data_IF_457898209975
#
_entry.id   IF_457898209975
#
_cell.length_a   1.000
_cell.length_b   1.000
_cell.length_c   1.000
_cell.angle_alpha   90.00
_cell.angle_beta   90.00
_cell.angle_gamma   90.00
#
_symmetry.space_group_name_H-M   'P 1'
#
loop_
_entity.id
_entity.type
_entity.pdbx_description
1 polymer ?
#
# COMPACT_ATOMS: atom_id res chain seq x y z
N UNK A 1 -44.75 43.71 52.70
CA UNK A 1 -44.01 43.54 51.79
C UNK A 1 -42.53 43.04 51.43
N UNK A 2 -41.67 43.01 52.80
CA UNK A 2 -40.31 43.08 52.55
C UNK A 2 -40.66 41.05 52.64
N UNK A 3 -41.05 40.24 53.35
CA UNK A 3 -40.87 38.89 53.39
C UNK A 3 -41.06 38.16 51.99
N UNK A 4 -42.28 39.02 51.50
CA UNK A 4 -42.28 38.28 49.70
C UNK A 4 -41.27 38.48 48.91
N UNK A 5 -40.70 39.12 48.87
CA UNK A 5 -39.70 39.34 48.17
C UNK A 5 -38.63 38.75 48.15
N UNK A 6 -38.10 38.43 49.79
CA UNK A 6 -36.91 37.65 49.99
C UNK A 6 -37.07 36.14 50.06
N UNK A 7 -39.01 35.88 50.11
CA UNK A 7 -39.32 34.56 49.55
C UNK A 7 -38.44 34.29 47.96
N UNK A 8 -39.70 34.90 47.65
CA UNK A 8 -39.12 35.11 46.20
C UNK A 8 -37.93 34.68 45.68
N UNK A 9 -37.33 35.90 45.86
CA UNK A 9 -35.69 35.98 45.78
C UNK A 9 -34.93 34.55 46.53
N UNK A 10 -34.97 34.21 47.32
CA UNK A 10 -34.75 32.89 47.54
C UNK A 10 -34.67 31.44 46.86
N UNK A 11 -36.07 31.68 46.06
CA UNK A 11 -36.55 30.80 45.30
C UNK A 11 -36.20 31.06 43.92
N UNK A 12 -35.67 31.88 43.13
CA UNK A 12 -35.21 31.77 42.50
C UNK A 12 -33.68 31.59 42.74
N UNK A 13 -32.90 32.19 43.04
CA UNK A 13 -31.82 31.61 43.44
C UNK A 13 -31.39 30.00 43.54
N UNK A 14 -32.22 29.22 44.46
CA UNK A 14 -32.75 27.80 44.15
C UNK A 14 -32.94 27.37 43.24
N UNK A 15 -33.68 28.01 42.12
CA UNK A 15 -34.32 27.23 40.76
C UNK A 15 -32.68 27.84 39.69
N UNK A 16 -32.23 28.28 40.01
CA UNK A 16 -31.22 29.03 39.21
C UNK A 16 -29.92 27.94 39.67
N UNK A 17 -29.79 27.55 40.98
CA UNK A 17 -28.62 26.66 41.66
C UNK A 17 -28.90 25.30 41.04
N UNK A 18 -30.49 25.01 41.08
CA UNK A 18 -30.77 23.30 40.53
C UNK A 18 -30.46 23.49 39.04
N UNK A 19 -31.29 24.81 38.24
CA UNK A 19 -30.58 24.41 36.73
C UNK A 19 -29.14 24.34 36.77
N UNK A 20 -28.18 24.84 37.95
CA UNK A 20 -26.74 24.74 37.09
C UNK A 20 -26.09 23.42 37.57
N UNK A 21 -26.68 22.73 38.71
CA UNK A 21 -26.27 21.39 39.00
C UNK A 21 -26.83 20.36 38.17
N UNK A 22 -27.98 20.92 37.15
CA UNK A 22 -28.34 19.83 36.10
C UNK A 22 -27.56 19.52 34.48
N UNK A 23 -26.92 20.64 34.66
CA UNK A 23 -25.85 21.35 33.56
C UNK A 23 -24.79 20.84 33.95
N UNK A 24 -23.85 21.10 35.08
CA UNK A 24 -22.97 20.51 35.59
C UNK A 24 -23.05 18.72 35.14
N UNK A 25 -24.04 18.04 35.83
CA UNK A 25 -24.12 16.45 35.73
C UNK A 25 -24.47 16.18 34.30
N UNK A 26 -24.85 17.13 33.53
CA UNK A 26 -25.10 16.73 31.37
C UNK A 26 -23.23 16.79 31.22
N UNK A 27 -22.86 17.98 31.75
CA UNK A 27 -21.08 18.08 30.86
C UNK A 27 -20.69 17.05 31.97
N UNK A 28 -20.52 16.69 32.98
CA UNK A 28 -19.54 15.36 33.48
C UNK A 28 -20.39 13.93 32.80
N UNK A 29 -21.49 13.92 32.52
CA UNK A 29 -21.71 12.83 31.45
C UNK A 29 -21.62 12.75 30.09
N UNK A 30 -21.17 13.75 29.59
CA UNK A 30 -20.81 14.41 27.84
C UNK A 30 -19.09 13.76 27.89
N UNK A 31 -18.45 14.81 28.75
CA UNK A 31 -16.95 14.49 29.58
C UNK A 31 -16.45 12.71 29.68
N UNK A 32 -17.42 12.47 30.66
CA UNK A 32 -17.06 10.66 30.52
C UNK A 32 -17.11 10.01 29.18
N UNK A 33 -18.32 9.93 28.34
CA UNK A 33 -18.51 9.71 27.04
C UNK A 33 -16.88 9.84 25.85
N UNK A 34 -16.51 11.03 26.48
CA UNK A 34 -15.69 11.76 25.48
C UNK A 34 -14.36 10.82 25.74
N UNK A 35 -14.65 10.71 26.84
CA UNK A 35 -12.87 10.17 27.94
C UNK A 35 -13.01 8.81 27.61
N UNK A 36 -14.28 8.19 27.40
CA UNK A 36 -14.17 6.44 26.75
C UNK A 36 -13.79 6.78 25.48
N UNK A 37 -14.70 7.55 25.08
CA UNK A 37 -14.43 7.37 23.01
C UNK A 37 -13.29 8.01 22.62
N UNK A 38 -12.37 8.60 23.45
CA UNK A 38 -10.81 8.53 23.29
C UNK A 38 -9.99 7.52 23.75
N UNK A 39 -10.19 6.74 24.85
CA UNK A 39 -9.60 5.71 25.12
C UNK A 39 -9.39 4.65 24.31
N UNK A 40 -10.94 4.55 23.52
CA UNK A 40 -11.10 3.14 22.67
C UNK A 40 -10.26 4.15 21.13
N UNK A 41 -10.44 5.23 20.88
CA UNK A 41 -9.62 5.47 19.39
C UNK A 41 -8.16 5.15 19.97
N UNK A 42 -7.92 5.72 21.01
CA UNK A 42 -6.59 5.54 21.34
C UNK A 42 -5.59 4.03 21.01
N UNK A 43 -7.15 2.98 21.89
CA UNK A 43 -6.59 1.78 21.65
C UNK A 43 -6.45 1.31 20.22
N UNK A 44 -7.70 1.70 19.65
CA UNK A 44 -7.74 1.62 18.10
C UNK A 44 -6.24 1.58 17.13
N UNK A 45 -5.96 3.23 17.30
CA UNK A 45 -4.98 3.59 16.81
C UNK A 45 -3.44 2.77 17.56
N UNK A 46 -3.26 2.39 19.03
CA UNK A 46 -1.98 1.77 18.90
C UNK A 46 -2.30 0.36 18.43
N UNK A 47 -3.45 0.00 18.34
CA UNK A 47 -3.66 -1.49 17.41
C UNK A 47 -3.32 -1.90 15.91
N UNK A 48 -4.04 -0.30 15.19
CA UNK A 48 -3.24 -0.12 13.68
C UNK A 48 -2.09 -0.03 13.94
N UNK A 49 -1.26 0.57 14.53
CA UNK A 49 0.54 1.06 14.44
C UNK A 49 1.06 -0.34 14.78
N UNK A 50 0.86 -0.86 16.25
CA UNK A 50 1.26 -2.50 15.75
C UNK A 50 0.87 -3.65 14.61
N UNK A 51 -0.09 -3.75 14.26
CA UNK A 51 -0.76 -4.35 12.59
C UNK A 51 0.42 -3.77 11.65
N UNK A 52 0.52 -2.18 11.34
CA UNK A 52 1.57 -1.61 10.31
C UNK A 52 2.66 -1.99 10.70
N UNK A 53 3.28 -2.08 12.03
CA UNK A 53 4.77 -2.55 12.15
C UNK A 53 4.82 -3.89 11.98
N UNK A 54 3.58 -4.47 12.21
CA UNK A 54 4.22 -6.50 12.16
C UNK A 54 4.22 -6.29 10.70
N UNK A 55 2.97 -5.69 9.91
CA UNK A 55 3.22 -6.02 8.22
C UNK A 55 4.43 -4.64 7.73
N UNK A 56 5.03 -4.16 8.08
CA UNK A 56 6.19 -3.63 7.70
C UNK A 56 7.26 -4.78 7.88
N UNK A 57 7.23 -5.47 8.90
CA UNK A 57 8.49 -6.34 9.38
C UNK A 57 8.19 -7.59 8.53
N UNK A 58 7.03 -8.13 8.22
CA UNK A 58 6.80 -9.40 7.39
C UNK A 58 7.12 -9.24 5.88
N UNK A 59 6.95 -8.24 5.13
CA UNK A 59 7.15 -7.13 4.19
C UNK A 59 8.95 -7.01 3.70
N UNK A 60 9.68 -7.09 5.27
CA UNK A 60 10.91 -6.59 4.92
C UNK A 60 11.90 -8.39 5.22
N UNK A 61 10.77 -9.09 6.19
CA UNK A 61 11.22 -10.42 6.21
C UNK A 61 11.37 -11.16 4.81
N UNK A 62 9.95 -10.69 3.99
CA UNK A 62 10.08 -11.64 2.33
C UNK A 62 10.66 -10.84 1.06
N UNK A 63 11.60 -9.70 1.63
CA UNK A 63 12.64 -8.92 1.03
C UNK A 63 13.69 -9.49 1.24
N UNK A 64 14.08 -10.11 2.65
CA UNK A 64 15.48 -10.76 3.06
C UNK A 64 15.11 -11.91 2.10
N UNK A 65 14.14 -12.93 2.61
CA UNK A 65 14.20 -13.94 2.13
C UNK A 65 14.58 -14.42 0.44
N UNK A 66 13.42 -13.24 -0.33
CA UNK A 66 13.76 -13.15 -1.45
C UNK A 66 15.31 -12.88 -2.08
N UNK A 67 15.79 -12.04 -1.34
CA UNK A 67 16.97 -11.89 -1.78
C UNK A 67 17.95 -12.50 -1.62
N UNK A 68 17.92 -13.71 -0.73
CA UNK A 68 18.85 -14.63 -0.24
C UNK A 68 18.39 -16.05 -1.14
N UNK A 69 17.11 -16.18 -1.50
CA UNK A 69 16.95 -17.27 -2.72
C UNK A 69 17.36 -16.73 -3.88
N UNK A 70 17.41 -15.38 -3.94
CA UNK A 70 18.16 -15.27 -5.58
C UNK A 70 19.50 -15.66 -5.61
N UNK A 71 20.19 -15.29 -4.40
CA UNK A 71 22.02 -15.11 -4.06
C UNK A 71 21.94 -16.87 -4.32
N UNK A 72 21.39 -17.37 -3.52
CA UNK A 72 21.52 -18.63 -3.46
C UNK A 72 21.08 -19.65 -5.29
N UNK A 73 20.28 -19.06 -5.87
CA UNK A 73 20.48 -19.88 -7.14
C UNK A 73 21.40 -19.00 -8.21
N UNK A 74 22.05 -18.01 -7.78
CA UNK A 74 22.87 -17.26 -8.98
C UNK A 74 24.25 -18.27 -8.50
N UNK A 75 24.73 -18.37 -7.24
CA UNK A 75 25.73 -18.90 -6.67
C UNK A 75 26.35 -20.46 -8.08
N UNK A 76 25.18 -20.95 -8.53
CA UNK A 76 25.96 -22.42 -9.15
C UNK A 76 26.35 -22.30 -10.07
N UNK A 77 25.28 -21.22 -10.92
CA UNK A 77 25.56 -20.60 -12.20
C UNK A 77 26.95 -19.89 -12.24
N UNK A 78 27.30 -18.86 -11.20
CA UNK A 78 28.76 -18.21 -11.15
C UNK A 78 30.00 -18.75 -11.22
N UNK A 79 29.13 -20.17 -10.54
CA UNK A 79 30.64 -21.49 -10.23
C UNK A 79 30.86 -22.19 -11.56
N UNK A 80 29.53 -22.45 -11.85
CA UNK A 80 29.85 -22.92 -13.47
C UNK A 80 30.50 -22.40 -14.30
N UNK A 81 30.29 -21.08 -14.35
CA UNK A 81 30.67 -20.08 -14.87
C UNK A 81 32.22 -19.99 -15.08
N UNK A 82 32.31 -20.17 -13.65
CA UNK A 82 34.27 -19.79 -13.32
C UNK A 82 34.86 -20.96 -13.75
N UNK A 83 34.32 -22.42 -14.03
CA UNK A 83 35.04 -23.85 -14.75
C UNK A 83 34.72 -24.16 -15.86
N UNK A 84 33.55 -23.76 -16.70
CA UNK A 84 33.72 -23.99 -18.36
C UNK A 84 33.31 -22.58 -19.01
N UNK A 85 34.42 -22.08 -19.68
CA UNK A 85 34.43 -21.25 -20.49
C UNK A 85 33.28 -21.08 -21.20
N UNK A 86 33.10 -22.02 -22.10
CA UNK A 86 31.65 -22.25 -23.03
C UNK A 86 30.68 -21.94 -22.34
N UNK A 87 30.57 -22.81 -21.00
CA UNK A 87 29.40 -21.77 -20.28
C UNK A 87 29.20 -20.66 -19.56
N UNK A 88 30.16 -19.96 -19.21
CA UNK A 88 30.93 -18.63 -19.33
C UNK A 88 30.04 -17.81 -19.88
N UNK A 89 30.25 -17.87 -21.36
CA UNK A 89 30.19 -16.98 -22.24
C UNK A 89 29.01 -16.94 -22.76
N UNK A 90 27.66 -17.58 -22.77
CA UNK A 90 26.62 -18.07 -22.46
C UNK A 90 25.85 -17.47 -21.61
N UNK A 91 25.97 -17.51 -20.34
CA UNK A 91 25.73 -16.87 -18.94
C UNK A 91 26.05 -15.72 -19.22
N UNK A 92 26.91 -14.76 -19.16
CA UNK A 92 27.68 -13.68 -19.17
C UNK A 92 26.13 -12.59 -20.32
N UNK A 93 26.26 -13.48 -21.18
CA UNK A 93 25.35 -12.97 -22.87
C UNK A 93 23.76 -12.83 -22.06
N UNK A 94 23.55 -14.05 -21.47
CA UNK A 94 22.27 -13.57 -20.81
C UNK A 94 22.24 -12.68 -19.76
N UNK A 95 23.23 -12.64 -18.68
CA UNK A 95 23.04 -11.29 -18.01
C UNK A 95 23.21 -9.97 -18.26
N UNK A 96 23.85 -9.79 -19.18
CA UNK A 96 23.98 -8.44 -20.06
C UNK A 96 22.98 -8.05 -20.31
N UNK A 97 22.08 -9.27 -21.45
CA UNK A 97 20.50 -9.08 -21.88
C UNK A 97 19.52 -8.85 -20.92
N UNK A 98 19.08 -9.67 -19.99
CA UNK A 98 18.41 -9.12 -18.87
C UNK A 98 18.90 -7.99 -18.13
N UNK A 99 20.21 -7.14 -17.86
CA UNK A 99 20.31 -6.05 -17.69
C UNK A 99 19.85 -5.13 -18.58
N UNK A 100 20.50 -5.04 -20.03
CA UNK A 100 19.45 -4.19 -20.49
C UNK A 100 18.21 -4.22 -20.61
N UNK A 101 17.61 -5.27 -20.50
CA UNK A 101 16.17 -5.25 -20.01
C UNK A 101 15.22 -4.46 -19.10
N UNK A 102 15.96 -4.60 -18.06
CA UNK A 102 15.86 -3.71 -16.95
C UNK A 102 16.51 -2.95 -16.89
N UNK A 103 17.43 -1.98 -17.45
CA UNK A 103 17.65 -0.79 -17.62
C UNK A 103 16.32 0.03 -18.30
N UNK A 104 16.49 -0.76 -19.18
CA UNK A 104 15.17 0.04 -20.58
C UNK A 104 13.74 -0.18 -20.07
N UNK A 105 13.47 -0.88 -19.19
CA UNK A 105 12.20 -0.94 -18.23
C UNK A 105 12.08 0.33 -17.62
N UNK A 106 13.58 0.64 -17.20
CA UNK A 106 13.16 1.45 -15.67
C UNK A 106 13.54 2.80 -16.56
N UNK A 107 13.84 3.33 -17.97
CA UNK A 107 13.96 4.03 -18.06
C UNK A 107 12.77 4.73 -18.81
N UNK A 108 12.05 3.62 -19.49
CA UNK A 108 11.07 3.75 -19.96
C UNK A 108 9.43 4.36 -18.95
N UNK A 109 9.83 3.49 -17.85
CA UNK A 109 8.90 3.93 -16.74
C UNK A 109 9.46 5.41 -15.98
N UNK A 110 10.78 5.72 -15.77
CA UNK A 110 10.56 7.32 -15.47
C UNK A 110 10.31 8.34 -16.72
N UNK A 111 10.00 8.12 -18.28
CA UNK A 111 10.30 8.43 -18.95
C UNK A 111 8.35 8.66 -19.12
N UNK A 112 7.80 7.62 -18.54
CA UNK A 112 6.23 7.69 -18.37
C UNK A 112 5.92 8.79 -17.14
N UNK A 113 6.02 8.61 -15.88
CA UNK A 113 6.60 9.54 -14.69
C UNK A 113 6.99 10.69 -15.52
N UNK A 114 7.75 11.20 -16.11
CA UNK A 114 7.92 12.66 -16.65
C UNK A 114 6.99 13.31 -17.31
N UNK A 115 6.38 12.60 -19.06
CA UNK A 115 5.23 12.72 -19.39
C UNK A 115 4.07 13.14 -18.96
N UNK A 116 3.62 11.99 -17.83
CA UNK A 116 2.42 12.07 -17.37
C UNK A 116 2.27 12.95 -16.40
N UNK A 117 2.94 13.41 -15.75
CA UNK A 117 3.95 14.83 -15.07
C UNK A 117 3.03 15.69 -15.68
N UNK A 118 3.98 16.52 -16.83
CA UNK A 118 3.11 17.20 -17.74
C UNK A 118 1.81 17.19 -18.25
N UNK A 119 1.22 16.05 -18.48
CA UNK A 119 -0.10 15.77 -18.73
C UNK A 119 -1.12 15.99 -17.43
N UNK A 120 -0.53 16.83 -16.19
CA UNK A 120 -1.11 16.70 -15.09
C UNK A 120 -1.58 15.16 -14.15
N UNK A 121 -1.02 14.22 -14.71
CA UNK A 121 -1.52 12.89 -13.72
C UNK A 121 -0.54 12.61 -12.63
N UNK A 122 -1.00 11.88 -12.26
CA UNK A 122 -0.97 11.07 -10.90
C UNK A 122 -0.06 10.35 -10.75
N UNK A 123 1.16 9.53 -10.24
CA UNK A 123 2.00 8.19 -10.18
C UNK A 123 1.36 6.91 -10.06
N UNK A 124 -0.37 7.39 -9.55
CA UNK A 124 -1.12 6.35 -9.57
C UNK A 124 -2.29 5.87 -10.58
N UNK A 125 -2.51 7.25 -11.48
CA UNK A 125 -2.93 7.37 -12.49
C UNK A 125 -2.41 6.43 -13.77
N UNK A 126 -0.85 7.27 -13.76
CA UNK A 126 -0.29 6.82 -14.92
C UNK A 126 0.11 4.73 -14.81
N UNK A 127 0.29 4.47 -13.37
CA UNK A 127 0.50 2.62 -13.13
C UNK A 127 -0.78 2.23 -13.82
N UNK A 128 -1.71 2.78 -13.29
CA UNK A 128 -3.37 2.32 -13.82
C UNK A 128 -3.35 2.01 -15.45
N UNK A 129 -2.84 3.32 -15.85
CA UNK A 129 -3.25 3.27 -17.23
C UNK A 129 -1.74 2.37 -18.06
N UNK A 130 -0.80 2.39 -17.23
CA UNK A 130 -0.07 1.20 -17.90
C UNK A 130 -0.30 -0.13 -17.38
N UNK A 131 -0.90 -1.02 -16.51
CA UNK A 131 -1.35 -2.26 -16.45
C UNK A 131 -2.36 -2.29 -17.67
N UNK A 132 -3.56 -1.21 -17.94
CA UNK A 132 -4.28 -1.33 -19.06
C UNK A 132 -3.90 -1.18 -20.67
N UNK A 133 -2.80 -0.67 -20.56
CA UNK A 133 -1.97 -1.01 -21.69
C UNK A 133 -1.56 -2.04 -21.77
N UNK A 134 -0.87 -2.74 -21.04
CA UNK A 134 -0.63 -4.09 -20.87
C UNK A 134 -1.54 -5.62 -21.87
N UNK A 135 -3.15 -5.34 -21.41
CA UNK A 135 -3.95 -6.00 -21.85
C UNK A 135 -3.99 -5.82 -23.51
N UNK A 136 -3.69 -4.08 -23.97
CA UNK A 136 -3.89 -3.98 -24.76
C UNK A 136 -3.13 -4.23 -26.20
N UNK A 137 -1.35 -4.60 -25.65
CA UNK A 137 -0.34 -5.16 -26.34
C UNK A 137 -1.28 -6.68 -26.01
N UNK A 138 -1.18 -7.37 -25.06
CA UNK A 138 -1.91 -8.82 -25.19
C UNK A 138 -2.55 -9.16 -26.48
N UNK A 139 -3.16 -7.78 -26.00
CA UNK A 139 -4.64 -8.03 -27.86
C UNK A 139 -4.77 -7.99 -28.62
N UNK A 140 -3.36 -7.51 -29.20
CA UNK A 140 -2.31 -6.76 -30.53
C UNK A 140 -3.17 -5.45 -30.93
N UNK A 141 -3.87 -4.71 -30.40
CA UNK A 141 -4.80 -3.65 -30.19
C UNK A 141 -3.49 -2.75 -29.98
N UNK A 142 -2.15 -2.30 -30.13
CA UNK A 142 -1.32 -1.53 -29.97
C UNK A 142 -1.07 -0.61 -31.07
N UNK A 143 -1.39 0.93 -30.89
CA UNK A 143 -1.74 1.76 -31.40
C UNK A 143 -0.09 2.32 -31.60
N UNK A 144 0.37 1.85 -31.29
CA UNK A 144 1.94 2.57 -31.39
C UNK A 144 3.18 1.09 -32.13
N UNK A 145 2.35 0.19 -32.58
CA UNK A 145 3.21 -1.55 -32.91
C UNK A 145 4.52 -2.12 -31.48
N UNK A 146 3.84 -1.67 -30.78
CA UNK A 146 4.06 -2.40 -29.43
C UNK A 146 3.08 -3.75 -29.32
N UNK A 147 3.78 -4.63 -30.10
CA UNK A 147 3.32 -6.00 -30.26
C UNK A 147 3.94 -7.39 -29.57
N UNK A 148 3.65 -7.92 -29.12
CA UNK A 148 4.80 -9.61 -28.39
C UNK A 148 4.39 -10.61 -29.40
N UNK A 149 5.42 -11.54 -29.40
CA UNK A 149 4.93 -12.47 -29.73
C UNK A 149 3.78 -13.63 -29.23
N UNK A 150 3.86 -14.74 -29.68
CA UNK A 150 2.09 -15.63 -29.29
C UNK A 150 3.40 -16.59 -28.20
N UNK A 151 4.62 -16.86 -28.17
CA UNK A 151 5.13 -17.63 -27.17
C UNK A 151 4.65 -16.42 -25.48
N UNK A 152 4.92 -15.40 -25.80
CA UNK A 152 5.18 -14.33 -24.92
C UNK A 152 3.55 -14.03 -24.19
N UNK A 153 2.59 -14.28 -25.32
CA UNK A 153 1.16 -14.27 -24.66
C UNK A 153 1.00 -15.42 -23.71
N UNK A 154 1.39 -16.51 -24.25
CA UNK A 154 1.09 -17.86 -23.55
C UNK A 154 1.91 -17.67 -22.22
N UNK A 155 3.20 -17.61 -22.40
CA UNK A 155 4.04 -17.12 -21.11
C UNK A 155 3.53 -16.32 -19.66
N UNK A 156 2.86 -15.14 -20.40
CA UNK A 156 2.21 -14.23 -19.46
C UNK A 156 0.32 -14.71 -19.33
N UNK A 157 -0.54 -15.59 -20.07
CA UNK A 157 -1.47 -16.46 -19.79
C UNK A 157 -0.95 -17.67 -18.71
N UNK A 158 0.01 -18.40 -18.87
CA UNK A 158 0.40 -19.13 -17.38
C UNK A 158 1.14 -18.46 -16.41
N UNK A 159 1.66 -17.60 -16.44
CA UNK A 159 1.68 -16.87 -14.95
C UNK A 159 0.52 -16.80 -14.40
N UNK A 160 -0.45 -16.19 -15.27
CA UNK A 160 -1.75 -15.21 -14.29
C UNK A 160 -2.45 -16.33 -13.88
N UNK A 161 -2.87 -17.47 -14.44
CA UNK A 161 -3.50 -18.90 -13.89
C UNK A 161 -2.72 -19.51 -12.92
N UNK A 162 -1.45 -19.49 -12.82
CA UNK A 162 -0.52 -19.18 -11.89
C UNK A 162 -0.77 -18.79 -10.30
N UNK A 163 -0.82 -17.06 -10.63
CA UNK A 163 -1.29 -16.45 -9.52
C UNK A 163 -2.89 -16.74 -9.26
N UNK A 164 -3.55 -16.52 -9.70
CA UNK A 164 -5.54 -16.93 -9.62
C UNK A 164 -5.39 -18.19 -8.61
N UNK A 165 -4.51 -19.40 -9.25
CA UNK A 165 -4.62 -20.43 -8.43
C UNK A 165 -3.71 -20.42 -6.87
N UNK A 166 -2.85 -19.61 -6.54
CA UNK A 166 -2.46 -19.20 -5.23
C UNK A 166 -3.47 -18.52 -4.61
N UNK A 167 -4.36 -17.57 -4.95
CA UNK A 167 -4.76 -16.70 -4.34
C UNK A 167 -6.35 -17.21 -4.21
N UNK A 168 -6.86 -18.42 -4.63
CA UNK A 168 -7.67 -19.23 -4.19
C UNK A 168 -7.35 -20.09 -3.13
N UNK A 169 -6.10 -20.57 -3.09
CA UNK A 169 -5.76 -21.73 -2.35
C UNK A 169 -4.94 -20.99 -0.70
N UNK A 170 -5.10 -19.45 -0.72
CA UNK A 170 -5.04 -19.05 0.64
C UNK A 170 -6.14 -18.48 1.20
#
# INVERSE_FOLDING_TARGET
MSDFLNYTAGLHVLEKMGSQERVIDRQNQDLKKKNEAIGDANHRAGMAEAAGSFAKKEAKRYQEERDFYKDLLAKPFAEIAAHDGRFRETYEKQQEMLADWIASQRAFRELAMKYGKLAGKTPEEIKAEGLATEAIILADQSQFGNTVNEATKVAVKRKKAREEKVAHSA
#
